data_IF_261435261620
#
_entry.id   IF_261435261620
#
_cell.length_a   1.000
_cell.length_b   1.000
_cell.length_c   1.000
_cell.angle_alpha   90.00
_cell.angle_beta   90.00
_cell.angle_gamma   90.00
#
_symmetry.space_group_name_H-M   'P 1'
#
loop_
_entity.id
_entity.type
_entity.pdbx_description
1 polymer ?
#
# COMPACT_ATOMS: atom_id res chain seq x y z
N UNK A 1 -25.58 23.65 -1.62
CA UNK A 1 -26.55 22.20 -1.35
C UNK A 1 -26.41 21.08 -2.06
N UNK A 2 -26.64 20.91 -3.20
CA UNK A 2 -26.60 20.29 -4.52
C UNK A 2 -25.07 19.68 -4.88
N UNK A 3 -24.05 20.94 -4.29
CA UNK A 3 -22.71 19.85 -4.72
C UNK A 3 -22.00 19.33 -3.62
N UNK A 4 -22.45 19.92 -2.40
CA UNK A 4 -22.20 19.02 -1.18
C UNK A 4 -22.34 17.64 -1.18
N UNK A 5 -23.92 17.31 -1.30
CA UNK A 5 -24.81 16.12 -1.33
C UNK A 5 -23.80 15.07 -2.94
N UNK A 6 -23.78 15.69 -3.68
CA UNK A 6 -22.53 14.88 -4.74
C UNK A 6 -21.33 14.76 -4.62
N UNK A 7 -20.54 15.66 -3.77
CA UNK A 7 -19.13 15.26 -2.75
C UNK A 7 -19.20 14.72 -1.99
N UNK A 8 -20.40 14.51 -1.42
CA UNK A 8 -20.26 13.41 -0.05
C UNK A 8 -21.12 11.90 -0.71
N UNK A 9 -21.70 11.61 -1.54
CA UNK A 9 -21.75 10.60 -2.18
C UNK A 9 -20.52 10.15 -3.02
N UNK A 10 -20.00 11.13 -3.70
CA UNK A 10 -18.53 10.58 -4.66
C UNK A 10 -17.35 10.06 -3.52
N UNK A 11 -17.74 10.94 -1.94
CA UNK A 11 -16.67 9.99 -1.42
C UNK A 11 -17.07 8.97 -0.57
N UNK A 12 -17.59 8.56 0.07
CA UNK A 12 -18.53 7.24 0.13
C UNK A 12 -18.11 6.31 -1.10
N UNK A 13 -18.08 6.41 -2.12
CA UNK A 13 -18.06 5.69 -3.17
C UNK A 13 -16.30 5.34 -3.74
N UNK A 14 -15.41 5.98 -2.45
CA UNK A 14 -13.93 5.69 -2.97
C UNK A 14 -13.79 5.12 -1.46
N UNK A 15 -14.46 4.56 -0.50
CA UNK A 15 -14.18 3.81 0.17
C UNK A 15 -14.25 2.59 0.52
N UNK A 16 -13.33 1.57 0.81
CA UNK A 16 -13.33 0.10 0.84
C UNK A 16 -13.69 -0.23 2.73
N UNK A 17 -14.78 -0.45 3.40
CA UNK A 17 -15.13 -1.07 4.65
C UNK A 17 -14.57 -2.32 4.68
N UNK A 18 -13.78 -2.35 6.21
CA UNK A 18 -13.07 -3.52 6.12
C UNK A 18 -12.69 -3.51 8.09
N UNK A 19 -12.31 -4.92 7.92
CA UNK A 19 -12.12 -4.90 9.42
C UNK A 19 -11.17 -5.81 10.06
N UNK A 20 -10.29 -5.47 9.46
CA UNK A 20 -8.34 -5.66 9.30
C UNK A 20 -7.28 -4.39 9.24
N UNK A 21 -8.26 -3.91 9.79
CA UNK A 21 -7.62 -2.20 10.22
C UNK A 21 -7.60 -1.37 11.06
N UNK A 22 -6.93 -0.50 11.43
CA UNK A 22 -7.20 0.47 12.39
C UNK A 22 -8.13 1.30 12.31
N UNK A 23 -9.12 1.63 11.02
CA UNK A 23 -9.86 2.08 10.18
C UNK A 23 -11.03 1.09 10.04
N UNK A 24 -12.23 1.81 10.25
CA UNK A 24 -13.26 1.00 9.88
C UNK A 24 -13.56 0.88 8.51
N UNK A 25 -12.62 1.80 7.25
CA UNK A 25 -13.01 2.22 6.17
C UNK A 25 -11.53 2.58 5.67
N UNK A 26 -10.87 1.91 4.19
CA UNK A 26 -10.16 2.65 3.81
C UNK A 26 -10.50 3.44 2.37
N UNK A 27 -10.01 4.96 2.50
CA UNK A 27 -9.98 5.80 1.06
C UNK A 27 -8.96 4.79 0.20
N UNK A 28 -9.78 4.47 -0.95
CA UNK A 28 -9.09 4.19 -2.22
C UNK A 28 -9.11 5.11 -3.09
N UNK A 29 -8.10 5.63 -4.15
CA UNK A 29 -7.60 6.29 -5.27
C UNK A 29 -8.20 6.07 -6.79
N UNK A 30 -8.17 4.60 -6.49
CA UNK A 30 -8.15 3.39 -7.82
C UNK A 30 -9.00 2.29 -7.48
N UNK A 31 -8.99 1.71 -8.77
CA UNK A 31 -9.92 0.12 -9.22
C UNK A 31 -9.16 -0.78 -8.47
N UNK A 32 -7.85 -0.49 -8.52
CA UNK A 32 -6.28 -1.66 -8.42
C UNK A 32 -5.84 -1.56 -6.47
N UNK A 33 -6.37 -0.30 -5.95
CA UNK A 33 -6.41 -0.15 -4.74
C UNK A 33 -7.30 -0.88 -4.50
N UNK A 34 -8.53 -0.20 -4.36
CA UNK A 34 -9.93 -1.27 -4.13
C UNK A 34 -9.95 -2.78 -3.79
N UNK A 35 -9.58 -3.03 -5.08
CA UNK A 35 -9.53 -4.64 -5.22
C UNK A 35 -8.52 -5.00 -3.93
N UNK A 36 -7.10 -4.07 -4.19
CA UNK A 36 -6.33 -4.57 -2.86
C UNK A 36 -6.21 -4.45 -1.80
N UNK A 37 -6.94 -3.61 -1.45
CA UNK A 37 -7.93 -3.41 0.10
C UNK A 37 -9.13 -4.71 0.57
N UNK A 38 -9.47 -4.68 -0.34
CA UNK A 38 -10.44 -6.26 -0.62
C UNK A 38 -10.08 -7.64 -0.27
N UNK A 39 -9.21 -7.68 -1.18
CA UNK A 39 -8.34 -9.02 -1.64
C UNK A 39 -7.47 -8.80 0.38
N UNK A 40 -6.31 -8.25 0.95
CA UNK A 40 -6.19 -8.02 2.19
C UNK A 40 -7.38 -8.31 3.36
N UNK A 41 -8.27 -7.59 2.89
CA UNK A 41 -9.19 -7.83 4.12
C UNK A 41 -10.02 -9.57 4.11
N UNK A 42 -9.93 -10.10 2.76
CA UNK A 42 -10.41 -11.79 2.68
C UNK A 42 -9.76 -12.44 2.84
N UNK A 43 -8.12 -12.24 2.97
CA UNK A 43 -7.14 -13.58 3.30
C UNK A 43 -6.86 -13.91 5.15
N UNK A 44 -7.20 -14.69 5.17
CA UNK A 44 -6.90 -15.37 6.44
C UNK A 44 -5.62 -14.79 7.32
N UNK A 45 -4.63 -15.18 6.31
CA UNK A 45 -3.17 -15.16 6.86
C UNK A 45 -2.85 -13.04 7.40
N UNK A 46 -3.56 -12.12 6.41
CA UNK A 46 -3.53 -11.20 7.46
C UNK A 46 -4.39 -10.88 8.08
N UNK A 47 -2.84 -10.33 9.34
CA UNK A 47 -3.88 -10.08 10.71
C UNK A 47 -3.97 -8.21 10.92
N UNK A 48 -3.35 -7.82 10.24
CA UNK A 48 -3.17 -6.01 10.08
C UNK A 48 -2.77 -5.61 8.81
N UNK A 49 -3.69 -4.62 8.34
CA UNK A 49 -3.30 -3.93 6.99
C UNK A 49 -3.58 -2.47 6.76
N UNK A 50 -3.16 -1.17 6.82
CA UNK A 50 -3.41 0.23 6.56
C UNK A 50 -2.63 0.81 4.90
N UNK A 51 -3.54 1.67 4.76
CA UNK A 51 -2.78 2.82 3.56
C UNK A 51 -1.99 3.80 4.60
N UNK A 52 -0.87 3.60 4.11
CA UNK A 52 -0.02 4.65 4.41
C UNK A 52 -0.51 6.30 3.93
N UNK A 53 -0.41 7.36 4.97
CA UNK A 53 -0.64 8.42 4.41
C UNK A 53 0.08 9.19 3.87
N UNK A 54 0.01 9.94 2.74
CA UNK A 54 1.10 10.51 2.03
C UNK A 54 1.92 11.25 2.78
N UNK A 55 1.99 11.41 3.63
CA UNK A 55 2.90 12.45 4.94
C UNK A 55 4.22 11.30 5.66
N UNK A 56 3.74 9.63 5.16
CA UNK A 56 4.83 9.33 5.29
C UNK A 56 5.97 8.67 4.05
N UNK A 57 6.72 9.29 4.17
CA UNK A 57 7.96 9.42 3.11
C UNK A 57 9.19 8.69 3.47
N UNK A 58 9.91 8.25 2.83
CA UNK A 58 11.21 8.26 3.28
C UNK A 58 12.17 8.57 2.33
N UNK A 59 13.24 9.38 2.84
CA UNK A 59 14.15 10.07 2.34
C UNK A 59 14.84 8.75 1.97
N UNK A 60 15.65 9.10 0.65
CA UNK A 60 16.66 8.76 -0.33
C UNK A 60 17.47 9.43 -1.06
N UNK A 61 18.55 9.01 -1.07
CA UNK A 61 20.10 9.64 -1.94
C UNK A 61 19.41 10.77 -3.39
N UNK A 62 18.15 9.66 -3.92
CA UNK A 62 17.66 9.87 -5.34
C UNK A 62 15.96 10.36 -5.00
N UNK A 63 15.91 10.80 -3.72
CA UNK A 63 14.64 11.58 -3.81
C UNK A 63 13.52 11.09 -2.70
N UNK A 64 12.39 11.40 -2.26
CA UNK A 64 11.64 10.95 -1.58
C UNK A 64 10.61 9.76 -1.94
N UNK A 65 10.74 8.38 -1.10
CA UNK A 65 9.72 7.66 -2.00
C UNK A 65 8.80 6.97 -0.54
N UNK A 66 7.29 6.99 -1.12
CA UNK A 66 5.83 6.99 -0.31
C UNK A 66 5.40 5.98 -1.01
N UNK A 67 5.64 4.78 0.67
CA UNK A 67 5.28 3.34 0.36
C UNK A 67 3.60 3.51 0.35
N UNK A 68 2.89 2.91 -0.25
CA UNK A 68 1.19 2.74 0.28
C UNK A 68 0.42 2.06 1.02
N UNK A 69 1.68 1.04 1.15
CA UNK A 69 0.34 0.07 2.16
C UNK A 69 1.44 -0.78 3.46
N UNK A 70 1.22 -0.86 5.00
CA UNK A 70 1.98 -1.59 6.02
C UNK A 70 0.82 -2.50 5.86
N UNK A 71 1.75 -3.70 6.09
CA UNK A 71 0.82 -5.00 5.84
C UNK A 71 1.72 -6.26 7.15
N UNK A 72 0.79 -6.87 7.92
CA UNK A 72 1.01 -7.25 9.23
C UNK A 72 0.59 -8.75 8.53
N UNK A 73 1.45 -9.99 8.25
CA UNK A 73 1.53 -11.13 8.15
C UNK A 73 1.26 -11.86 8.59
N UNK A 74 0.82 -13.07 9.00
CA UNK A 74 1.40 -14.38 9.68
C UNK A 74 1.93 -15.54 8.81
N UNK A 75 3.30 -16.12 8.99
CA UNK A 75 3.91 -17.05 8.40
C UNK A 75 3.03 -18.70 9.23
N UNK A 76 2.46 -19.54 8.28
CA UNK A 76 2.65 -20.58 8.36
C UNK A 76 3.73 -21.64 9.77
N UNK A 77 4.88 -21.13 9.76
CA UNK A 77 5.75 -21.32 10.84
C UNK A 77 5.08 -20.96 11.67
N UNK A 78 4.47 -20.04 12.22
CA UNK A 78 4.47 -19.13 13.46
C UNK A 78 5.00 -17.88 13.31
N UNK A 79 4.67 -16.98 14.01
CA UNK A 79 5.13 -15.50 13.58
C UNK A 79 4.32 -14.53 12.85
N UNK A 80 4.44 -13.31 13.52
CA UNK A 80 4.01 -11.85 12.42
C UNK A 80 5.12 -10.84 11.77
N UNK A 81 4.65 -10.88 10.58
CA UNK A 81 6.07 -10.03 9.83
C UNK A 81 5.73 -9.05 9.00
N UNK A 82 5.57 -7.77 9.35
CA UNK A 82 5.64 -6.89 9.09
C UNK A 82 6.28 -6.84 7.37
N UNK A 83 5.23 -6.42 6.82
CA UNK A 83 5.46 -6.24 5.19
C UNK A 83 5.35 -4.46 4.86
N UNK A 84 6.04 -3.38 4.05
CA UNK A 84 6.01 -2.43 3.49
C UNK A 84 5.86 -2.42 2.11
N UNK A 85 5.01 -1.92 1.28
CA UNK A 85 4.83 -2.41 0.19
C UNK A 85 4.59 -1.02 -0.78
N UNK A 86 4.76 -1.25 -1.47
CA UNK A 86 4.54 -0.35 -2.92
C UNK A 86 3.34 -0.95 -4.09
N UNK A 87 2.46 -0.29 -4.31
CA UNK A 87 1.38 -0.77 -5.27
C UNK A 87 2.05 0.14 -6.92
N UNK A 88 1.88 -0.87 -7.93
CA UNK A 88 2.60 -0.42 -8.68
C UNK A 88 1.37 0.21 -9.62
N UNK A 89 1.24 1.51 -9.97
CA UNK A 89 0.69 2.13 -10.67
C UNK A 89 0.45 1.46 -12.18
N UNK A 90 -0.58 0.96 -12.26
CA UNK A 90 -0.67 0.09 -13.95
C UNK A 90 0.02 1.05 -15.00
N UNK A 91 0.88 0.61 -15.76
CA UNK A 91 1.60 0.73 -17.29
C UNK A 91 1.69 1.92 -17.82
N UNK A 92 1.82 3.06 -17.15
CA UNK A 92 1.54 4.59 -17.62
C UNK A 92 3.53 5.00 -17.73
N UNK A 93 4.25 4.14 -17.20
CA UNK A 93 5.73 4.87 -16.93
C UNK A 93 6.82 4.03 -17.28
N UNK A 94 6.54 2.88 -17.44
CA UNK A 94 7.79 1.74 -17.86
C UNK A 94 9.19 2.27 -18.73
N UNK A 95 9.31 3.16 -19.69
CA UNK A 95 10.03 3.99 -20.06
C UNK A 95 10.98 4.80 -18.78
N UNK A 96 10.15 5.88 -18.35
CA UNK A 96 10.41 7.05 -17.13
C UNK A 96 10.87 6.28 -16.05
N UNK A 97 10.41 5.39 -15.33
CA UNK A 97 10.90 4.44 -14.33
C UNK A 97 11.82 3.91 -13.69
N UNK A 98 12.30 3.18 -15.35
CA UNK A 98 13.46 2.36 -15.04
C UNK A 98 15.04 3.14 -14.20
N UNK A 99 15.19 4.49 -14.36
CA UNK A 99 16.71 5.11 -13.13
C UNK A 99 15.69 5.01 -11.77
N UNK A 100 15.12 6.11 -11.79
CA UNK A 100 15.20 6.59 -10.86
C UNK A 100 14.13 5.85 -9.75
N UNK A 101 13.20 5.16 -10.41
CA UNK A 101 12.13 4.29 -9.08
C UNK A 101 12.63 3.10 -8.69
N UNK A 102 13.28 2.07 -9.75
CA UNK A 102 14.05 1.76 -9.40
C UNK A 102 14.88 1.28 -8.01
N UNK A 103 15.61 3.35 -8.27
CA UNK A 103 16.78 3.34 -7.51
C UNK A 103 16.19 4.04 -5.78
N UNK A 104 15.49 4.59 -6.04
CA UNK A 104 14.76 4.38 -4.62
C UNK A 104 13.76 3.15 -4.10
N UNK A 105 13.76 2.14 -5.21
CA UNK A 105 13.07 1.04 -4.40
C UNK A 105 13.97 0.30 -3.70
N UNK A 106 15.28 0.42 -4.05
CA UNK A 106 16.14 -0.54 -3.50
C UNK A 106 17.00 0.35 -2.40
N UNK A 107 17.06 2.11 -2.19
CA UNK A 107 17.21 2.74 -1.11
C UNK A 107 15.94 2.02 -0.15
N UNK A 108 14.95 2.14 -0.44
CA UNK A 108 13.59 1.45 0.66
C UNK A 108 13.84 -0.11 0.94
N UNK A 109 14.67 -0.70 0.34
CA UNK A 109 14.57 -2.13 0.98
C UNK A 109 15.80 -2.50 1.29
N UNK A 110 16.80 -1.27 1.57
CA UNK A 110 17.95 -1.58 2.23
C UNK A 110 17.65 -0.54 3.20
N UNK A 111 16.80 0.55 3.18
CA UNK A 111 16.73 0.81 4.37
C UNK A 111 15.89 -0.07 5.82
N UNK A 112 14.49 -0.36 5.15
CA UNK A 112 13.54 -1.35 5.60
C UNK A 112 14.43 -2.68 6.42
N UNK A 113 15.35 -2.96 5.00
CA UNK A 113 16.33 -4.30 5.56
C UNK A 113 16.88 -4.37 6.94
N UNK A 114 17.73 -3.04 7.27
CA UNK A 114 18.03 -2.81 8.29
C UNK A 114 17.41 -2.56 9.59
N UNK A 115 15.84 -2.64 9.39
CA UNK A 115 15.02 -2.69 10.54
C UNK A 115 14.52 -4.18 10.77
N UNK A 116 14.76 -5.02 10.17
CA UNK A 116 14.45 -6.55 9.64
C UNK A 116 12.61 -6.20 9.28
N UNK A 117 12.53 -5.20 8.42
CA UNK A 117 11.17 -5.34 7.77
C UNK A 117 11.07 -5.23 6.66
N UNK A 118 10.30 -6.58 5.95
CA UNK A 118 10.42 -6.41 4.17
C UNK A 118 9.56 -5.55 3.61
N UNK A 119 10.15 -5.02 2.31
CA UNK A 119 9.74 -4.03 1.56
C UNK A 119 9.85 -4.48 0.33
N UNK A 120 8.56 -4.83 -0.19
CA UNK A 120 8.26 -5.36 -1.75
C UNK A 120 7.67 -4.01 -2.67
N UNK A 121 7.77 -4.43 -3.50
CA UNK A 121 6.83 -3.69 -5.03
C UNK A 121 5.86 -5.08 -5.49
N UNK A 122 4.71 -4.32 -5.33
CA UNK A 122 3.53 -5.74 -6.07
C UNK A 122 2.71 -4.96 -6.76
N UNK A 123 1.97 -6.09 -7.81
CA UNK A 123 1.05 -5.74 -8.81
C UNK A 123 -0.38 -6.21 -7.99
N UNK A 124 -0.49 -6.87 -7.23
CA UNK A 124 -1.45 -7.39 -6.76
C UNK A 124 -1.34 -7.76 -4.98
N UNK A 125 -2.35 -8.47 -4.49
CA UNK A 125 -2.33 -9.35 -2.89
C UNK A 125 -1.24 -10.60 -2.90
N UNK A 126 -1.38 -11.14 -4.45
CA UNK A 126 -0.85 -12.21 -4.55
C UNK A 126 0.43 -12.68 -4.35
N UNK A 127 1.41 -11.23 -5.25
CA UNK A 127 2.84 -11.25 -4.89
C UNK A 127 3.54 -11.00 -3.23
N UNK A 128 2.42 -11.07 -2.35
CA UNK A 128 2.66 -10.55 -0.97
C UNK A 128 3.44 -12.33 -0.59
#
# INVERSE_FOLDING_TARGET
LLFEEKEIVGYLDSMVEVNKSIYDAIRVDSAIESRFATDLNLREDIRLFLKLPDWFTVETPVGTYNPDWAIVKQHESGGDKLYLVSETKGTMDQLELRGSESAKIACGRAHFGVLDVTYRQVTSVADL
#
